data_IF_400963498703
#
_entry.id   IF_400963498703
#
_cell.length_a   1.000
_cell.length_b   1.000
_cell.length_c   1.000
_cell.angle_alpha   90.00
_cell.angle_beta   90.00
_cell.angle_gamma   90.00
#
_symmetry.space_group_name_H-M   'P 1'
#
loop_
_entity.id
_entity.type
_entity.pdbx_description
1 polymer ?
#
# COMPACT_ATOMS: atom_id res chain seq x y z
N UNK A 1 -42.15 19.77 3.87
CA UNK A 1 -40.53 18.99 3.00
C UNK A 1 -39.63 19.76 3.49
N UNK A 2 -38.39 18.79 4.57
CA UNK A 2 -37.99 18.73 5.40
C UNK A 2 -36.49 18.82 4.46
N UNK A 3 -36.00 19.77 3.43
CA UNK A 3 -34.50 19.77 3.36
C UNK A 3 -33.43 19.01 4.06
N UNK A 4 -33.32 17.57 3.78
CA UNK A 4 -31.94 17.43 4.73
C UNK A 4 -30.91 17.82 4.38
N UNK A 5 -30.06 19.11 4.68
CA UNK A 5 -29.03 19.58 4.55
C UNK A 5 -27.80 18.53 4.65
N UNK A 6 -27.73 17.55 3.95
CA UNK A 6 -26.13 17.05 3.79
C UNK A 6 -24.93 17.51 4.33
N UNK A 7 -24.43 17.44 5.49
CA UNK A 7 -23.50 17.73 5.59
C UNK A 7 -22.14 16.83 5.10
N UNK A 8 -21.78 18.12 4.05
CA UNK A 8 -20.62 17.96 3.18
C UNK A 8 -19.50 18.21 4.55
N UNK A 9 -18.87 17.20 5.18
CA UNK A 9 -17.99 17.13 5.88
C UNK A 9 -16.46 17.79 4.84
N UNK A 10 -15.73 18.96 5.69
CA UNK A 10 -15.16 19.44 5.03
C UNK A 10 -13.64 18.16 4.54
N UNK A 11 -13.15 18.44 3.62
CA UNK A 11 -12.02 17.69 3.42
C UNK A 11 -10.86 17.53 4.10
N UNK A 12 -10.82 18.68 4.97
CA UNK A 12 -9.71 19.60 5.98
C UNK A 12 -10.47 19.06 7.60
N UNK A 13 -11.62 18.07 7.86
CA UNK A 13 -12.50 18.13 8.93
C UNK A 13 -10.90 17.01 10.29
N UNK A 14 -10.46 16.55 9.34
CA UNK A 14 -8.80 15.91 10.12
C UNK A 14 -7.47 16.71 9.78
N UNK A 15 -7.66 17.56 8.83
CA UNK A 15 -6.67 18.50 8.31
C UNK A 15 -5.55 17.63 7.66
N UNK A 16 -6.08 16.36 7.08
CA UNK A 16 -4.76 15.71 6.17
C UNK A 16 -5.41 15.89 4.99
N UNK A 17 -4.56 16.19 3.74
CA UNK A 17 -4.35 16.39 2.61
C UNK A 17 -3.33 15.40 1.87
N UNK A 18 -3.97 15.04 1.12
CA UNK A 18 -2.60 14.06 -0.24
C UNK A 18 -1.66 14.96 -0.28
N UNK A 19 -1.86 15.78 -1.31
CA UNK A 19 -0.26 16.84 -1.33
C UNK A 19 0.37 16.96 0.09
N UNK A 20 -0.25 17.39 1.12
CA UNK A 20 0.65 17.55 2.40
C UNK A 20 1.26 16.33 2.61
N UNK A 21 0.85 15.30 2.49
CA UNK A 21 1.35 14.40 3.38
C UNK A 21 2.70 14.21 2.43
N UNK A 22 2.73 14.27 1.20
CA UNK A 22 3.77 14.26 0.43
C UNK A 22 4.88 15.28 0.51
N UNK A 23 3.95 16.08 1.07
CA UNK A 23 5.20 17.49 1.51
C UNK A 23 6.12 17.07 2.61
N UNK A 24 5.36 16.58 3.81
CA UNK A 24 5.51 16.29 4.97
C UNK A 24 6.87 14.88 4.72
N UNK A 25 6.33 14.08 3.80
CA UNK A 25 7.50 12.81 3.75
C UNK A 25 8.62 13.49 2.92
N UNK A 26 8.52 14.18 1.79
CA UNK A 26 9.74 14.71 1.27
C UNK A 26 10.68 15.70 2.56
N UNK A 27 9.59 16.35 3.00
CA UNK A 27 10.24 17.09 4.19
C UNK A 27 11.09 16.52 5.10
N UNK A 28 11.16 15.22 5.38
CA UNK A 28 11.55 14.30 5.87
C UNK A 28 12.79 13.38 4.86
N UNK A 29 12.88 13.87 4.13
CA UNK A 29 13.51 12.99 2.84
C UNK A 29 13.18 11.59 2.27
N UNK A 30 12.01 11.62 2.55
CA UNK A 30 11.66 10.07 2.31
C UNK A 30 10.36 10.66 1.06
N UNK A 31 10.40 9.69 -0.62
CA UNK A 31 9.25 10.08 -1.02
C UNK A 31 8.07 8.77 -0.71
N UNK A 32 7.16 8.98 -1.59
CA UNK A 32 6.19 7.90 -1.54
C UNK A 32 6.03 6.38 -2.44
N UNK A 33 6.58 6.95 -3.55
CA UNK A 33 7.41 5.76 -4.03
C UNK A 33 8.09 4.65 -3.40
N UNK A 34 9.29 5.07 -2.69
CA UNK A 34 10.01 4.24 -1.56
C UNK A 34 9.31 3.70 -0.85
N UNK A 35 8.33 4.38 -0.09
CA UNK A 35 7.50 3.52 1.08
C UNK A 35 6.36 2.55 0.31
N UNK A 36 5.95 2.75 -0.91
CA UNK A 36 5.50 2.18 -1.76
C UNK A 36 6.24 0.48 -1.96
N UNK A 37 7.76 1.05 -2.66
CA UNK A 37 8.78 -0.37 -2.97
C UNK A 37 8.85 -0.87 -2.08
N UNK A 38 9.07 -0.79 -0.56
CA UNK A 38 8.90 -0.78 0.69
C UNK A 38 8.13 -1.85 0.90
N UNK A 39 6.91 -1.43 1.24
CA UNK A 39 5.94 -2.27 1.24
C UNK A 39 5.65 -3.47 0.21
N UNK A 40 6.33 -2.93 -1.07
CA UNK A 40 5.74 -4.29 -2.08
C UNK A 40 6.81 -5.03 -1.99
N UNK A 41 8.15 -4.74 -1.54
CA UNK A 41 9.71 -5.60 -1.29
C UNK A 41 9.33 -6.92 -0.15
N UNK A 42 8.30 -6.20 0.49
CA UNK A 42 8.08 -7.13 1.96
C UNK A 42 6.69 -8.70 1.26
N UNK A 43 5.91 -8.35 0.26
CA UNK A 43 5.18 -8.99 -0.35
C UNK A 43 4.10 -9.23 0.41
N UNK A 44 3.27 -10.05 0.77
CA UNK A 44 2.19 -10.91 1.36
C UNK A 44 2.36 -9.94 2.79
N UNK A 45 3.39 -10.68 3.49
CA UNK A 45 3.54 -9.64 4.74
C UNK A 45 3.07 -7.91 4.88
N UNK A 46 3.55 -7.33 4.04
CA UNK A 46 3.42 -6.08 3.89
C UNK A 46 1.94 -5.73 3.38
N UNK A 47 1.23 -6.53 2.74
CA UNK A 47 -0.01 -6.46 2.48
C UNK A 47 -0.87 -6.25 3.76
N UNK A 48 -0.72 -7.70 4.34
CA UNK A 48 -1.11 -7.39 5.82
C UNK A 48 -1.11 -6.90 6.52
N UNK A 49 -0.09 -5.88 6.68
CA UNK A 49 0.46 -5.07 7.62
C UNK A 49 -0.03 -3.66 7.48
N UNK A 50 -0.68 -3.41 5.90
CA UNK A 50 -1.77 -2.28 5.75
C UNK A 50 -2.71 -2.52 6.12
N UNK A 51 -3.57 -3.77 5.75
CA UNK A 51 -5.06 -3.80 6.30
C UNK A 51 -4.94 -3.74 8.06
N UNK A 52 -4.03 -4.20 8.87
CA UNK A 52 -3.49 -4.34 10.20
C UNK A 52 -3.12 -2.70 10.63
N UNK A 53 -2.82 -2.35 10.10
CA UNK A 53 -2.89 -0.86 10.66
C UNK A 53 -3.76 -0.10 10.13
N UNK A 54 -4.58 -0.39 9.07
CA UNK A 54 -5.88 0.48 8.62
C UNK A 54 -7.18 0.21 9.59
N UNK A 55 -6.68 -1.10 10.21
CA UNK A 55 -7.91 -1.83 10.72
C UNK A 55 -7.86 -1.20 12.55
N UNK A 56 -6.84 -1.16 12.65
CA UNK A 56 -6.55 -0.59 14.10
C UNK A 56 -6.44 0.79 14.82
N UNK A 57 -6.81 0.53 16.06
CA UNK A 57 -7.35 2.03 16.85
C UNK A 57 -6.14 1.77 17.91
N UNK A 58 -5.28 1.39 18.26
CA UNK A 58 -4.28 0.50 19.06
C UNK A 58 -3.39 2.53 19.58
N UNK A 59 -3.37 2.69 21.04
CA UNK A 59 -2.80 3.70 21.49
C UNK A 59 -1.35 3.75 21.29
N UNK A 60 -0.25 4.17 21.58
CA UNK A 60 0.73 3.97 21.40
C UNK A 60 2.04 3.59 22.67
N UNK A 61 1.18 4.13 24.01
CA UNK A 61 1.85 4.11 24.98
C UNK A 61 1.81 2.40 25.43
N UNK A 62 0.71 1.26 25.41
CA UNK A 62 0.78 0.09 26.11
C UNK A 62 1.23 -0.69 24.50
N UNK A 63 2.10 -0.21 23.61
CA UNK A 63 2.73 -0.72 22.15
C UNK A 63 4.32 -0.83 22.63
N UNK A 64 4.54 0.25 23.14
CA UNK A 64 5.93 0.39 23.74
C UNK A 64 6.72 -0.88 24.83
N UNK A 65 5.89 -0.68 25.73
CA UNK A 65 5.85 -2.06 26.83
C UNK A 65 5.74 -3.18 26.14
N UNK A 66 4.87 -3.67 25.18
CA UNK A 66 4.61 -5.00 24.84
C UNK A 66 6.12 -5.17 23.75
N UNK A 67 6.29 -4.45 22.77
CA UNK A 67 7.57 -4.49 22.05
C UNK A 67 8.83 -5.06 22.96
N UNK A 68 9.25 -4.62 24.17
CA UNK A 68 10.41 -4.48 24.65
C UNK A 68 10.42 -5.65 25.57
N UNK A 69 8.76 -6.16 25.86
CA UNK A 69 8.42 -7.60 26.43
C UNK A 69 8.95 -8.92 24.91
N UNK A 70 8.78 -8.29 23.80
CA UNK A 70 8.68 -9.14 22.65
C UNK A 70 10.09 -9.48 22.00
N UNK A 71 10.90 -8.68 22.22
CA UNK A 71 12.63 -8.80 21.59
C UNK A 71 13.67 -8.08 22.25
N UNK A 72 13.49 -7.60 23.76
CA UNK A 72 14.35 -6.68 24.30
C UNK A 72 14.81 -5.95 23.66
N UNK A 73 15.85 -5.23 23.37
CA UNK A 73 16.32 -3.84 22.72
C UNK A 73 16.38 -4.33 21.20
N UNK A 74 16.54 -5.26 20.54
CA UNK A 74 16.36 -5.33 19.29
C UNK A 74 14.81 -5.42 18.97
N UNK A 75 13.80 -5.84 20.34
CA UNK A 75 12.52 -5.75 19.54
C UNK A 75 11.87 -4.14 19.66
N UNK A 76 12.87 -3.63 20.57
CA UNK A 76 12.52 -2.00 20.59
C UNK A 76 12.89 -1.23 18.63
N UNK A 77 14.23 -2.09 18.47
CA UNK A 77 14.34 -0.83 17.43
C UNK A 77 13.47 -1.64 16.07
N UNK A 78 13.57 -2.39 15.96
CA UNK A 78 12.52 -2.82 15.00
C UNK A 78 11.04 -2.85 15.03
N UNK A 79 10.41 -2.69 16.20
CA UNK A 79 8.86 -2.22 16.65
C UNK A 79 9.05 -0.73 16.21
N UNK A 80 9.97 0.13 16.65
CA UNK A 80 9.98 1.59 16.46
C UNK A 80 10.08 1.61 14.77
N UNK A 81 10.61 0.83 13.93
CA UNK A 81 10.83 0.80 12.49
C UNK A 81 9.37 0.82 11.85
N UNK A 82 8.74 -0.04 12.52
CA UNK A 82 7.42 -0.61 11.95
C UNK A 82 6.32 0.43 12.53
N UNK A 83 6.53 1.24 14.13
CA UNK A 83 5.67 2.21 14.34
C UNK A 83 5.69 3.30 13.72
N UNK A 84 6.99 3.49 12.80
CA UNK A 84 7.25 4.66 12.17
C UNK A 84 6.45 4.64 11.19
N UNK A 85 6.54 3.47 10.01
CA UNK A 85 6.30 3.20 8.96
C UNK A 85 4.39 2.92 9.46
N UNK A 86 3.80 2.29 10.33
CA UNK A 86 2.44 2.61 10.53
C UNK A 86 1.64 3.76 10.51
N UNK A 87 2.50 5.03 11.06
CA UNK A 87 1.75 6.40 11.23
C UNK A 87 2.07 6.70 9.94
N UNK A 88 3.07 6.41 8.73
CA UNK A 88 3.27 7.21 7.48
C UNK A 88 2.07 6.25 6.70
N UNK A 89 1.68 4.83 6.87
CA UNK A 89 0.69 4.23 6.24
C UNK A 89 -0.86 5.10 6.61
N UNK A 90 -0.78 5.20 8.16
CA UNK A 90 -2.20 5.70 8.82
C UNK A 90 -2.30 6.91 8.10
N UNK A 91 -1.04 7.70 8.33
CA UNK A 91 -1.56 9.14 7.27
C UNK A 91 -1.89 9.04 5.47
N UNK A 92 -1.22 7.74 4.67
CA UNK A 92 -1.73 7.52 3.35
C UNK A 92 -3.06 6.72 3.31
N UNK A 93 -3.51 6.15 4.60
CA UNK A 93 -4.80 5.47 4.38
C UNK A 93 -5.92 6.54 4.36
N UNK A 94 -5.67 7.42 5.44
CA UNK A 94 -6.75 8.41 5.72
C UNK A 94 -6.55 9.59 4.81
N UNK A 95 -5.56 10.21 3.87
CA UNK A 95 -6.01 11.02 3.03
C UNK A 95 -5.89 10.23 1.52
N UNK A 96 -5.43 9.25 0.83
CA UNK A 96 -5.73 8.14 -0.16
C UNK A 96 -6.78 7.24 -0.06
N UNK A 97 -6.79 6.70 1.13
CA UNK A 97 -7.82 5.36 1.24
C UNK A 97 -6.87 4.48 1.20
N UNK A 98 -7.15 3.27 1.54
CA UNK A 98 -6.53 2.11 1.70
C UNK A 98 -6.64 1.34 0.36
N UNK A 99 -7.81 1.58 -0.64
CA UNK A 99 -7.50 0.90 -1.71
C UNK A 99 -6.75 1.50 -2.99
N UNK A 100 -6.21 2.73 -2.86
CA UNK A 100 -5.37 3.13 -3.95
C UNK A 100 -3.89 2.77 -3.46
N UNK A 101 -3.90 2.65 -2.01
CA UNK A 101 -2.87 2.39 -1.37
C UNK A 101 -2.13 1.08 -1.86
N UNK A 102 -3.28 -0.07 -1.53
CA UNK A 102 -3.12 -1.47 -2.23
C UNK A 102 -2.95 -1.64 -3.55
N UNK A 103 -3.42 -0.90 -4.44
CA UNK A 103 -3.35 -0.92 -5.57
C UNK A 103 -2.20 -0.39 -6.21
N UNK A 104 -1.56 0.56 -5.74
CA UNK A 104 -0.29 0.68 -6.13
C UNK A 104 0.66 -0.24 -5.15
N UNK A 105 0.51 -0.47 -4.52
CA UNK A 105 1.45 -1.36 -4.01
C UNK A 105 1.59 -2.86 -4.94
N UNK A 106 0.42 -3.58 -5.18
CA UNK A 106 0.18 -4.86 -5.62
C UNK A 106 0.75 -4.29 -7.84
N UNK A 107 -0.05 -2.77 -7.72
CA UNK A 107 0.82 -2.57 -9.35
C UNK A 107 2.42 -2.98 -9.36
N UNK A 108 3.11 -2.56 -8.38
CA UNK A 108 4.46 -2.59 -7.98
C UNK A 108 5.27 -4.20 -7.81
N UNK A 109 4.19 -4.53 -7.17
CA UNK A 109 4.13 -6.18 -7.48
C UNK A 109 4.40 -6.79 -8.61
N UNK A 110 3.41 -6.57 -9.58
CA UNK A 110 2.90 -7.01 -10.83
C UNK A 110 4.50 -6.83 -11.82
N UNK A 111 5.32 -5.63 -11.44
CA UNK A 111 6.60 -5.86 -12.07
C UNK A 111 7.62 -7.14 -11.59
N UNK A 112 7.40 -7.52 -10.86
CA UNK A 112 8.33 -9.04 -10.55
C UNK A 112 7.66 -10.03 -10.04
N UNK A 113 5.93 -10.67 -9.92
CA UNK A 113 5.38 -11.70 -9.54
C UNK A 113 4.08 -11.60 -10.74
N UNK A 114 3.67 -12.85 -10.80
CA UNK A 114 2.82 -13.06 -12.12
C UNK A 114 1.30 -12.55 -11.53
N UNK A 115 0.56 -12.27 -12.55
CA UNK A 115 -0.83 -11.76 -12.91
C UNK A 115 -1.75 -12.71 -11.99
N UNK A 116 -1.53 -13.82 -11.63
CA UNK A 116 -2.47 -15.47 -11.37
C UNK A 116 -1.91 -15.32 -10.06
N UNK A 117 -0.95 -15.47 -9.74
CA UNK A 117 0.08 -15.49 -8.43
C UNK A 117 -1.12 -14.33 -8.02
N UNK A 118 -1.15 -12.71 -8.07
CA UNK A 118 -1.39 -11.88 -7.56
C UNK A 118 -2.51 -11.79 -7.02
N UNK A 119 -3.52 -12.54 -8.43
CA UNK A 119 -5.08 -12.34 -7.91
C UNK A 119 -5.40 -13.76 -7.35
N UNK A 120 -4.79 -14.72 -6.97
CA UNK A 120 -5.26 -15.74 -5.75
C UNK A 120 -4.83 -15.08 -4.72
N UNK A 121 -3.72 -14.64 -4.40
CA UNK A 121 -3.78 -13.66 -3.05
C UNK A 121 -4.53 -12.89 -2.54
N UNK A 122 -5.05 -11.95 -3.56
CA UNK A 122 -6.27 -10.96 -3.43
C UNK A 122 -7.26 -11.80 -2.75
N UNK A 123 -7.61 -12.85 -3.22
CA UNK A 123 -8.74 -13.44 -2.60
C UNK A 123 -8.34 -14.09 -1.19
N UNK A 124 -7.11 -14.55 -0.88
CA UNK A 124 -7.06 -14.90 0.90
C UNK A 124 -6.68 -13.51 1.91
N UNK A 125 -7.31 -12.72 0.71
CA UNK A 125 -7.12 -11.40 2.05
C UNK A 125 -8.62 -10.63 2.92
N UNK A 126 -8.21 -10.79 4.01
CA UNK A 126 -9.08 -10.47 5.01
C UNK A 126 -9.68 -9.18 4.78
N UNK A 127 -10.32 -9.00 3.86
CA UNK A 127 -11.23 -7.51 2.84
C UNK A 127 -12.06 -7.55 2.75
N UNK A 128 -12.92 -6.49 2.45
CA UNK A 128 -14.33 -6.48 2.10
C UNK A 128 -14.82 -7.64 -0.03
N UNK A 129 -15.50 -7.52 -0.19
CA UNK A 129 -15.15 -8.11 -1.13
C UNK A 129 -15.46 -7.58 -2.59
N UNK A 130 -16.06 -5.99 -2.38
CA UNK A 130 -15.81 -5.12 -2.92
C UNK A 130 -14.57 -4.71 -3.51
N UNK A 131 -13.76 -4.38 -2.20
CA UNK A 131 -11.78 -4.33 -2.52
C UNK A 131 -11.19 -5.14 -2.75
N UNK A 132 -11.42 -6.37 -3.19
CA UNK A 132 -11.04 -7.91 -4.01
C UNK A 132 -11.26 -7.58 -4.79
N UNK A 133 -12.78 -7.05 -5.54
CA UNK A 133 -13.09 -7.11 -7.27
C UNK A 133 -12.23 -5.45 -7.93
N UNK A 134 -12.21 -4.81 -6.57
CA UNK A 134 -11.55 -3.40 -7.32
C UNK A 134 -9.99 -3.85 -7.38
N UNK A 135 -9.59 -4.71 -6.87
CA UNK A 135 -7.93 -4.99 -7.02
C UNK A 135 -7.59 -5.86 -7.91
N UNK A 136 -8.50 -6.94 -8.23
CA UNK A 136 -8.26 -7.51 -9.27
C UNK A 136 -8.29 -6.92 -10.51
N UNK A 137 -9.52 -5.79 -10.52
CA UNK A 137 -9.26 -5.09 -11.82
C UNK A 137 -8.67 -4.56 -12.25
N UNK A 138 -7.86 -3.32 -11.60
CA UNK A 138 -6.70 -3.07 -11.13
C UNK A 138 -5.63 -3.86 -11.46
N UNK A 139 -5.49 -5.01 -11.14
CA UNK A 139 -4.23 -5.89 -11.90
C UNK A 139 -4.77 -6.43 -13.39
N UNK A 140 -5.70 -6.45 -13.53
CA UNK A 140 -5.99 -7.26 -14.75
C UNK A 140 -6.05 -5.93 -15.82
N UNK A 141 -6.42 -4.71 -15.60
CA UNK A 141 -6.57 -3.27 -16.30
C UNK A 141 -4.64 -3.09 -17.18
N UNK A 142 -3.94 -3.50 -16.54
CA UNK A 142 -2.57 -2.76 -16.83
C UNK A 142 -2.07 -3.96 -18.49
N UNK A 143 -2.80 -4.76 -18.84
CA UNK A 143 -2.42 -5.74 -20.16
C UNK A 143 -3.23 -4.34 -21.25
N UNK A 144 -2.16 -3.32 -21.03
CA UNK A 144 -2.45 -2.82 -22.78
C UNK A 144 -1.47 -1.93 -23.11
N UNK A 145 -0.53 -1.96 -22.59
CA UNK A 145 0.91 -1.38 -23.33
C UNK A 145 1.67 -2.45 -22.56
N UNK A 146 2.41 -3.26 -22.88
CA UNK A 146 3.35 -3.86 -24.11
C UNK A 146 3.16 -4.31 -25.39
N UNK A 147 2.75 -4.49 -26.89
CA UNK A 147 2.64 -5.75 -27.33
C UNK A 147 4.07 -6.80 -27.30
N UNK A 148 3.82 -7.81 -27.37
CA UNK A 148 5.25 -8.65 -27.61
C UNK A 148 5.85 -8.31 -28.78
N UNK A 149 7.22 -7.32 -28.70
CA UNK A 149 8.33 -7.35 -29.95
C UNK A 149 8.43 -9.13 -30.33
N UNK A 150 7.76 -9.34 -31.36
CA UNK A 150 8.53 -10.69 -32.38
C UNK A 150 10.07 -10.83 -31.84
N UNK A 151 10.50 -11.72 -31.72
CA UNK A 151 11.96 -11.79 -31.97
C UNK A 151 12.15 -11.59 -33.71
N UNK A 152 12.76 -10.69 -34.01
CA UNK A 152 13.50 -10.91 -35.28
C UNK A 152 14.71 -12.09 -35.50
N UNK A 153 13.79 -12.84 -36.63
CA UNK A 153 14.84 -13.90 -36.91
C UNK A 153 16.18 -13.47 -37.23
N UNK A 154 17.13 -14.40 -36.43
CA UNK A 154 18.83 -13.96 -36.40
C UNK A 154 18.93 -14.48 -38.27
N UNK A 155 19.25 -13.81 -39.37
CA UNK A 155 19.80 -13.74 -40.13
C UNK A 155 20.67 -14.49 -40.34
N UNK A 156 21.04 -15.57 -40.32
CA UNK A 156 22.31 -15.93 -40.07
C UNK A 156 23.15 -15.98 -41.93
N UNK A 157 23.91 -15.01 -41.58
CA UNK A 157 24.95 -15.30 -42.96
C UNK A 157 25.99 -15.85 -42.54
N UNK A 158 26.41 -17.11 -43.70
CA UNK A 158 27.43 -17.26 -43.46
C UNK A 158 28.30 -17.07 -44.75
N UNK A 159 29.44 -16.38 -44.63
CA UNK A 159 30.61 -16.62 -45.20
C UNK A 159 32.31 -15.83 -44.91
#
# INVERSE_FOLDING_TARGET
MTETTETVIPNDFLGINPAEINKKLVSWGISLDEVVQKLASLGLPGIIFIIAVAASSVTAYPMIYALFGLGGPLGLIGGLGVLGLSTIIGDIVTGYGIEALLKTVYLKRRETETQEYLINEVEGLPISQVLKLNLKKAIEVEIAAEEPVAPKEVEIAEE
#
